data_IF_049289827146
#
_entry.id   IF_049289827146
#
_cell.length_a   1.000
_cell.length_b   1.000
_cell.length_c   1.000
_cell.angle_alpha   90.00
_cell.angle_beta   90.00
_cell.angle_gamma   90.00
#
_symmetry.space_group_name_H-M   'P 1'
#
loop_
_entity.id
_entity.type
_entity.pdbx_description
1 polymer ?
#
# COMPACT_ATOMS: atom_id res chain seq x y z
N UNK A 1 -4.32 18.29 4.50
CA UNK A 1 -4.85 16.47 4.27
C UNK A 1 -4.81 16.84 2.98
N UNK A 2 -4.79 15.51 2.38
CA UNK A 2 -4.88 15.29 1.08
C UNK A 2 -6.29 15.06 0.39
N UNK A 3 -6.67 15.88 0.30
CA UNK A 3 -7.96 16.53 -0.32
C UNK A 3 -8.15 15.92 -1.85
N UNK A 4 -8.97 14.88 -3.00
CA UNK A 4 -9.15 15.14 -4.03
C UNK A 4 -10.64 14.91 -4.82
N UNK A 5 -10.78 15.18 -5.62
CA UNK A 5 -12.27 15.19 -6.25
C UNK A 5 -12.52 13.62 -6.72
N UNK A 6 -13.47 13.24 -7.40
CA UNK A 6 -13.85 12.18 -7.96
C UNK A 6 -13.20 11.44 -8.99
N UNK A 7 -12.96 12.79 -10.03
CA UNK A 7 -11.86 12.90 -11.37
C UNK A 7 -10.55 12.31 -11.02
N UNK A 8 -10.08 12.74 -9.79
CA UNK A 8 -8.77 12.67 -9.15
C UNK A 8 -8.42 11.13 -8.58
N UNK A 9 -9.47 10.68 -7.97
CA UNK A 9 -10.02 9.15 -7.75
C UNK A 9 -9.31 8.48 -8.81
N UNK A 10 -10.25 8.48 -10.32
CA UNK A 10 -9.82 7.66 -11.03
C UNK A 10 -8.07 7.84 -11.82
N UNK A 11 -8.20 9.28 -11.71
CA UNK A 11 -6.14 9.22 -12.27
C UNK A 11 -5.80 8.46 -11.23
N UNK A 12 -5.93 8.71 -9.31
CA UNK A 12 -5.30 7.72 -8.74
C UNK A 12 -5.11 6.59 -9.18
N UNK A 13 -6.23 6.10 -9.44
CA UNK A 13 -6.10 4.16 -10.01
C UNK A 13 -5.19 3.84 -10.71
N UNK A 14 -4.63 4.94 -11.73
CA UNK A 14 -3.73 4.51 -13.17
C UNK A 14 -2.11 4.60 -12.71
N UNK A 15 -2.39 5.68 -11.53
CA UNK A 15 -1.42 5.99 -10.96
C UNK A 15 -0.47 4.94 -9.97
N UNK A 16 -1.60 4.34 -8.86
CA UNK A 16 -1.11 3.21 -8.65
C UNK A 16 -1.04 1.73 -9.34
N UNK A 17 -1.60 1.59 -10.32
CA UNK A 17 -1.33 0.34 -11.06
C UNK A 17 -0.31 0.32 -11.79
N UNK A 18 0.43 1.56 -12.23
CA UNK A 18 1.83 1.95 -12.92
C UNK A 18 2.88 1.99 -11.81
N UNK A 19 2.38 1.82 -10.54
CA UNK A 19 3.47 1.83 -9.00
C UNK A 19 3.37 0.39 -8.57
N UNK A 20 2.60 -0.07 -8.79
CA UNK A 20 2.26 -1.57 -8.09
C UNK A 20 2.70 -2.66 -9.23
N UNK A 21 2.67 -2.63 -10.46
CA UNK A 21 3.17 -3.10 -12.05
C UNK A 21 4.52 -3.64 -11.18
N UNK A 22 5.64 -3.01 -10.71
CA UNK A 22 6.84 -3.27 -10.17
C UNK A 22 7.42 -4.61 -9.61
N UNK A 23 5.80 -4.96 -8.52
CA UNK A 23 5.95 -5.76 -8.00
C UNK A 23 4.85 -6.80 -8.53
N UNK A 24 3.70 -6.99 -9.13
CA UNK A 24 2.76 -8.00 -9.42
C UNK A 24 3.26 -8.50 -10.34
N UNK A 25 2.67 -9.51 -10.57
CA UNK A 25 3.04 -10.68 -11.32
C UNK A 25 2.54 -10.30 -12.78
N UNK A 26 3.67 -10.84 -13.86
CA UNK A 26 3.61 -10.32 -15.74
C UNK A 26 3.38 -8.46 -15.67
N UNK A 27 3.40 -8.40 -14.57
CA UNK A 27 3.46 -6.41 -14.74
C UNK A 27 1.94 -5.83 -14.99
N UNK A 28 1.34 -7.09 -14.03
CA UNK A 28 -0.25 -5.85 -14.84
C UNK A 28 -1.05 -6.02 -13.15
N UNK A 29 -0.65 -5.19 -13.00
CA UNK A 29 -1.51 -4.50 -11.60
C UNK A 29 -2.79 -4.07 -12.28
N UNK A 30 -4.08 -4.43 -11.67
CA UNK A 30 -5.44 -4.44 -11.76
C UNK A 30 -6.40 -3.73 -10.08
N UNK A 31 -6.13 -2.43 -10.20
CA UNK A 31 -7.13 -1.72 -8.89
C UNK A 31 -8.31 -1.30 -9.53
N UNK A 32 -9.30 -2.05 -8.50
CA UNK A 32 -10.87 -1.34 -9.07
C UNK A 32 -10.89 -0.65 -7.80
N UNK A 33 -11.75 0.26 -8.09
CA UNK A 33 -12.37 1.35 -7.71
C UNK A 33 -13.98 0.99 -7.09
N UNK A 34 -13.53 0.99 -5.38
CA UNK A 34 -15.27 0.08 -5.05
C UNK A 34 -16.07 1.78 -4.28
N UNK A 35 -17.06 1.86 -4.63
CA UNK A 35 -17.98 2.87 -4.61
C UNK A 35 -18.93 2.77 -2.97
N UNK A 36 -18.48 3.06 -2.01
CA UNK A 36 -19.42 3.11 -0.85
C UNK A 36 -20.29 4.24 -0.62
N UNK A 37 -21.61 4.85 0.16
CA UNK A 37 -21.81 5.59 0.22
C UNK A 37 -21.57 6.57 0.75
N UNK A 38 -20.16 7.02 1.58
CA UNK A 38 -19.47 8.13 2.11
C UNK A 38 -17.50 7.86 2.11
N UNK A 39 -17.58 6.43 1.09
CA UNK A 39 -16.35 5.89 0.88
C UNK A 39 -15.97 6.10 -0.24
N UNK A 40 -14.69 5.57 -0.56
CA UNK A 40 -14.31 5.02 -2.10
C UNK A 40 -12.90 4.36 -2.04
N UNK A 41 -12.89 2.95 -2.25
CA UNK A 41 -11.99 2.08 -1.88
C UNK A 41 -10.90 1.35 -3.42
N UNK A 42 -9.77 1.66 -3.11
CA UNK A 42 -9.24 1.60 -4.64
C UNK A 42 -8.07 0.12 -4.15
N UNK A 43 -8.37 -0.74 -4.63
CA UNK A 43 -8.33 -2.25 -4.26
C UNK A 43 -7.32 -3.32 -5.15
N UNK A 44 -6.03 -3.47 -5.24
CA UNK A 44 -5.48 -4.32 -5.89
C UNK A 44 -6.34 -5.69 -5.77
N UNK A 45 -6.84 -6.00 -7.04
CA UNK A 45 -7.70 -7.49 -7.25
C UNK A 45 -7.22 -8.05 -8.65
N UNK A 46 -7.65 -9.08 -8.24
CA UNK A 46 -7.53 -10.11 -9.77
C UNK A 46 -9.10 -10.43 -10.02
N UNK A 47 -10.10 -9.83 -9.60
CA UNK A 47 -11.56 -10.21 -10.18
C UNK A 47 -12.42 -8.82 -9.11
N UNK A 48 -13.83 -8.91 -9.48
CA UNK A 48 -14.62 -8.51 -8.60
C UNK A 48 -14.92 -8.98 -7.15
N UNK A 49 -14.60 -8.62 -6.38
CA UNK A 49 -14.65 -9.13 -4.94
C UNK A 49 -14.99 -8.01 -3.98
N UNK A 50 -16.02 -7.94 -2.98
CA UNK A 50 -16.01 -6.88 -1.82
C UNK A 50 -15.44 -6.65 -1.00
N UNK A 51 -14.39 -7.86 -0.22
CA UNK A 51 -13.61 -7.91 0.53
C UNK A 51 -12.08 -7.96 0.57
N UNK A 52 -11.76 -6.71 0.75
CA UNK A 52 -10.37 -5.79 0.11
C UNK A 52 -9.25 -6.65 1.08
N UNK A 53 -9.80 -6.89 2.39
CA UNK A 53 -8.15 -7.20 3.03
C UNK A 53 -8.79 -8.47 3.08
N UNK A 54 -8.79 -9.52 2.10
CA UNK A 54 -8.70 -10.89 1.98
C UNK A 54 -8.33 -10.94 0.62
N UNK A 55 -8.41 -10.26 -0.18
CA UNK A 55 -7.75 -10.46 -1.81
C UNK A 55 -6.50 -10.76 -1.71
N UNK A 56 -5.50 -11.97 -2.51
CA UNK A 56 -4.31 -12.12 -2.35
C UNK A 56 -4.02 -11.85 -3.77
N UNK A 57 -3.19 -10.80 -4.35
CA UNK A 57 -2.99 -10.68 -5.30
C UNK A 57 -1.42 -11.09 -5.62
N UNK A 58 -1.18 -11.88 -6.58
CA UNK A 58 -0.13 -13.22 -6.90
C UNK A 58 1.11 -11.89 -7.20
N UNK A 59 2.41 -11.90 -6.68
CA UNK A 59 3.47 -10.94 -7.28
C UNK A 59 3.95 -11.75 -7.98
N UNK A 60 5.27 -10.96 -8.18
CA UNK A 60 6.36 -11.88 -9.35
C UNK A 60 7.19 -13.02 -8.89
N UNK A 61 7.10 -12.95 -7.66
CA UNK A 61 7.65 -14.54 -6.88
C UNK A 61 6.37 -15.47 -6.27
N UNK A 62 6.65 -16.51 -7.06
CA UNK A 62 5.48 -17.69 -6.66
C UNK A 62 5.06 -17.68 -5.67
N UNK A 63 5.70 -17.75 -4.08
CA UNK A 63 5.40 -18.06 -2.82
C UNK A 63 4.86 -16.85 -2.44
N UNK A 64 4.52 -15.78 -3.02
CA UNK A 64 4.71 -14.36 -2.53
C UNK A 64 3.63 -13.58 -3.46
N UNK A 65 2.43 -13.68 -2.22
CA UNK A 65 1.34 -12.02 -2.54
C UNK A 65 0.81 -10.80 -1.70
N UNK A 66 0.44 -10.51 -2.26
CA UNK A 66 -0.18 -8.61 -2.39
C UNK A 66 -1.00 -9.04 -1.78
N UNK A 67 -1.47 -7.68 -0.76
CA UNK A 67 -2.63 -7.09 -0.73
C UNK A 67 -2.23 -5.64 -0.77
N UNK A 68 -3.43 -4.85 -1.57
CA UNK A 68 -2.91 -3.55 -0.84
C UNK A 68 -4.83 -2.89 -1.04
N UNK A 69 -4.75 -1.40 -0.24
CA UNK A 69 -5.90 -0.86 -0.52
C UNK A 69 -5.74 0.51 0.07
N UNK A 70 -6.49 1.90 -0.60
CA UNK A 70 -6.57 2.50 -0.43
C UNK A 70 -7.72 3.00 0.30
N UNK A 71 -8.21 3.48 1.21
CA UNK A 71 -9.52 4.18 1.82
C UNK A 71 -10.11 5.61 1.14
N UNK A 72 -10.91 6.21 0.81
CA UNK A 72 -10.92 7.33 0.80
C UNK A 72 -12.15 7.90 0.95
N UNK A 73 -12.90 8.72 2.26
CA UNK A 73 -14.04 9.00 2.49
C UNK A 73 -14.17 10.53 2.49
N UNK A 74 -15.47 10.61 1.67
CA UNK A 74 -16.10 12.09 1.83
C UNK A 74 -16.44 12.93 2.38
N UNK A 75 -16.00 14.23 2.73
CA UNK A 75 -16.45 15.32 3.60
C UNK A 75 -17.08 16.09 3.26
N UNK A 76 -17.06 16.83 1.43
CA UNK A 76 -18.10 17.77 1.17
C UNK A 76 -18.77 17.00 -0.32
N UNK A 77 -19.87 17.53 -0.38
CA UNK A 77 -20.11 16.94 -1.75
C UNK A 77 -19.73 16.60 -3.12
N UNK A 78 -18.14 16.99 -2.97
CA UNK A 78 -17.24 16.24 -4.36
C UNK A 78 -16.12 16.11 -4.03
N UNK A 79 -15.59 16.18 -2.74
CA UNK A 79 -14.09 16.20 -2.09
C UNK A 79 -14.07 14.90 -0.87
N UNK A 80 -12.94 14.00 -1.00
CA UNK A 80 -12.39 13.06 -0.95
C UNK A 80 -11.44 13.27 0.34
N UNK A 81 -11.10 12.71 1.25
CA UNK A 81 -9.89 12.69 1.92
C UNK A 81 -9.45 11.02 2.12
N UNK A 82 -8.06 10.99 2.08
CA UNK A 82 -7.22 9.68 2.43
C UNK A 82 -7.20 9.37 4.09
N UNK A 83 -7.76 8.17 4.41
CA UNK A 83 -8.00 7.86 5.63
C UNK A 83 -7.07 7.04 5.91
N UNK A 84 -6.80 5.94 4.72
CA UNK A 84 -5.71 4.42 5.01
C UNK A 84 -5.15 4.42 3.65
N UNK A 85 -3.86 3.77 3.66
CA UNK A 85 -3.32 3.23 2.31
C UNK A 85 -2.01 2.02 2.61
N UNK A 86 -2.70 1.28 2.77
CA UNK A 86 -2.05 0.17 2.90
C UNK A 86 -1.41 -0.89 2.04
N UNK A 87 -0.69 -1.37 1.82
CA UNK A 87 0.19 -2.62 1.59
C UNK A 87 1.13 -3.39 2.07
N UNK A 88 0.27 -4.64 1.62
CA UNK A 88 0.68 -5.58 2.55
C UNK A 88 1.19 -7.14 1.81
N UNK A 89 2.48 -7.68 2.24
CA UNK A 89 3.17 -8.35 1.65
C UNK A 89 3.14 -9.98 2.25
N UNK A 90 2.70 -11.15 1.61
CA UNK A 90 2.68 -12.23 2.14
C UNK A 90 3.53 -13.09 1.72
N UNK A 91 3.95 -13.99 2.20
CA UNK A 91 4.93 -15.46 1.89
C UNK A 91 4.27 -16.56 2.30
N UNK A 92 3.97 -17.27 1.32
CA UNK A 92 3.33 -18.64 1.43
C UNK A 92 4.09 -19.87 2.16
N UNK A 93 4.27 -19.63 3.51
CA UNK A 93 4.75 -21.49 3.86
C UNK A 93 4.12 -22.41 3.39
N UNK A 94 4.88 -23.45 2.61
CA UNK A 94 4.49 -24.69 2.31
C UNK A 94 4.77 -25.92 3.32
N UNK A 95 5.70 -25.63 4.08
CA UNK A 95 5.44 -26.53 5.75
C UNK A 95 4.85 -26.47 6.40
N UNK A 96 3.74 -25.11 7.04
CA UNK A 96 3.03 -24.84 7.55
C UNK A 96 1.54 -24.47 6.83
N UNK A 97 1.90 -24.69 5.83
CA UNK A 97 0.55 -24.66 4.78
C UNK A 97 -0.38 -23.48 5.06
N UNK A 98 0.72 -22.62 5.21
CA UNK A 98 -0.17 -21.17 5.81
C UNK A 98 0.21 -19.37 5.10
N UNK A 99 -0.43 -18.58 4.55
CA UNK A 99 0.99 -17.29 4.84
C UNK A 99 0.80 -16.61 5.58
N UNK A 100 1.99 -16.20 5.66
CA UNK A 100 2.84 -15.68 6.42
C UNK A 100 3.09 -13.79 6.30
N UNK A 101 2.44 -13.01 7.40
CA UNK A 101 2.52 -11.62 6.74
C UNK A 101 3.85 -11.10 6.68
N UNK A 102 4.99 -11.23 5.59
CA UNK A 102 6.60 -10.63 5.67
C UNK A 102 6.57 -9.12 5.72
N UNK A 103 6.22 -8.15 5.49
CA UNK A 103 6.04 -6.82 5.35
C UNK A 103 4.92 -5.82 5.29
N UNK A 104 4.45 -4.93 6.13
CA UNK A 104 3.49 -4.20 5.63
C UNK A 104 3.45 -3.12 5.90
N UNK A 105 3.70 -2.25 5.13
CA UNK A 105 3.24 -0.72 4.62
C UNK A 105 2.10 0.26 5.01
N UNK A 106 2.04 0.76 5.92
CA UNK A 106 0.61 1.51 6.56
C UNK A 106 1.10 3.46 6.20
N UNK A 107 -0.22 3.76 5.72
CA UNK A 107 -0.16 5.41 6.38
C UNK A 107 -1.83 5.03 6.55
N UNK A 108 -1.48 5.77 7.71
CA UNK A 108 -3.14 6.55 8.48
C UNK A 108 -3.23 7.89 9.03
N UNK A 109 -3.46 8.92 7.97
CA UNK A 109 -3.22 10.06 8.19
C UNK A 109 -4.73 10.89 9.05
N UNK A 110 -5.66 9.95 8.96
CA UNK A 110 -6.73 10.35 9.81
C UNK A 110 -6.97 9.62 11.37
N UNK A 111 -5.45 9.34 11.70
CA UNK A 111 -5.32 8.25 13.32
C UNK A 111 -6.13 9.33 14.30
N UNK A 112 -6.65 9.70 14.89
CA UNK A 112 -6.88 9.89 16.20
C UNK A 112 -6.24 9.52 17.02
N UNK A 113 -6.09 10.08 18.06
CA UNK A 113 -5.13 8.89 19.60
C UNK A 113 -4.17 9.92 20.19
N UNK A 114 -3.16 9.28 20.86
CA UNK A 114 -1.87 9.61 21.81
C UNK A 114 -1.02 10.60 20.89
N UNK A 115 -0.40 11.53 21.43
CA UNK A 115 0.92 12.37 20.91
C UNK A 115 1.43 11.03 19.87
N UNK A 116 1.96 9.68 20.28
CA UNK A 116 3.02 8.73 19.67
C UNK A 116 1.92 8.33 18.50
N UNK A 117 0.88 8.47 17.86
CA UNK A 117 0.46 8.05 16.85
C UNK A 117 0.98 9.32 15.48
N UNK A 118 1.85 9.76 15.46
CA UNK A 118 2.07 11.16 14.70
C UNK A 118 2.89 10.06 13.64
N UNK A 119 3.68 8.50 14.25
CA UNK A 119 4.50 7.75 13.31
C UNK A 119 3.44 7.01 12.31
N UNK A 120 2.25 6.70 13.27
CA UNK A 120 1.29 6.06 12.23
C UNK A 120 0.54 6.47 11.03
N UNK A 121 0.73 8.21 11.65
CA UNK A 121 -0.28 8.74 10.15
C UNK A 121 0.68 8.77 9.07
N UNK A 122 1.47 8.68 9.43
CA UNK A 122 3.08 9.30 8.22
C UNK A 122 3.10 7.53 7.67
N UNK A 123 3.85 7.33 6.21
CA UNK A 123 4.10 6.31 5.17
C UNK A 123 4.98 5.46 6.38
N UNK A 124 4.74 4.36 6.71
CA UNK A 124 5.80 3.32 7.08
C UNK A 124 5.68 2.03 7.08
N UNK A 125 6.93 1.26 7.70
CA UNK A 125 6.60 -0.01 7.33
C UNK A 125 7.37 -0.82 8.52
N UNK A 126 6.32 -1.80 8.41
CA UNK A 126 6.46 -2.98 9.63
C UNK A 126 7.54 -4.34 8.88
N UNK A 127 8.01 -4.86 9.71
CA UNK A 127 8.46 -6.14 9.39
C UNK A 127 8.31 -6.65 10.83
N UNK A 128 7.41 -8.08 10.33
CA UNK A 128 6.78 -9.30 11.06
C UNK A 128 7.28 -10.32 11.60
N UNK A 129 8.69 -11.03 10.10
CA UNK A 129 9.20 -11.75 10.84
C UNK A 129 10.70 -12.02 10.54
N UNK A 130 11.38 -11.78 11.24
CA UNK A 130 13.02 -11.32 11.85
C UNK A 130 13.74 -13.14 11.02
N UNK A 131 13.10 -14.56 11.35
CA UNK A 131 13.74 -15.31 10.20
C UNK A 131 14.86 -15.25 8.92
N UNK A 132 14.00 -13.74 8.44
CA UNK A 132 14.35 -13.68 6.45
C UNK A 132 15.98 -12.94 6.72
N UNK A 133 16.70 -13.33 6.19
CA UNK A 133 18.07 -12.88 6.22
C UNK A 133 17.82 -11.28 5.61
N UNK A 134 17.56 -10.13 6.50
CA UNK A 134 17.65 -8.89 5.56
C UNK A 134 18.69 -7.99 6.15
N UNK A 135 19.86 -8.80 6.74
CA UNK A 135 21.48 -8.32 7.09
C UNK A 135 21.71 -7.32 5.54
N UNK A 136 21.84 -7.65 4.45
CA UNK A 136 22.10 -7.36 3.31
C UNK A 136 20.86 -5.95 2.68
N UNK A 137 19.81 -5.30 3.59
CA UNK A 137 18.86 -4.82 2.54
C UNK A 137 18.76 -3.29 3.62
N UNK A 138 19.31 -2.49 2.20
CA UNK A 138 19.22 -1.36 2.44
C UNK A 138 17.88 -0.43 2.55
N UNK A 139 17.85 -0.54 4.07
CA UNK A 139 16.34 0.15 3.87
C UNK A 139 16.85 2.20 4.98
N UNK A 140 16.55 3.06 3.97
CA UNK A 140 16.57 4.39 4.17
C UNK A 140 15.89 4.84 5.52
N UNK A 141 16.18 5.45 6.35
CA UNK A 141 15.15 5.75 7.56
C UNK A 141 14.77 7.32 7.45
N UNK A 142 15.55 7.71 6.41
CA UNK A 142 14.85 8.74 5.52
C UNK A 142 13.84 9.31 4.58
N UNK A 143 13.42 8.59 3.98
CA UNK A 143 12.58 8.86 3.07
C UNK A 143 11.45 9.99 3.04
N UNK A 144 11.30 10.19 4.44
CA UNK A 144 9.86 10.75 4.67
C UNK A 144 10.26 11.82 5.45
N UNK A 145 10.26 13.12 4.84
CA UNK A 145 9.99 14.63 5.37
C UNK A 145 7.87 14.90 5.40
N UNK A 146 8.05 14.37 6.82
CA UNK A 146 6.73 14.71 7.33
C UNK A 146 5.95 16.28 6.18
N UNK A 147 6.41 17.15 6.38
CA UNK A 147 6.41 18.50 5.64
C UNK A 147 6.02 18.56 4.27
N UNK A 148 6.15 17.03 3.57
CA UNK A 148 6.19 16.65 2.14
C UNK A 148 5.47 15.79 1.68
N UNK A 149 5.07 15.19 2.13
CA UNK A 149 3.91 13.88 1.86
C UNK A 149 2.57 14.00 1.85
N UNK A 150 2.43 15.01 2.41
CA UNK A 150 0.68 15.39 2.46
C UNK A 150 0.39 16.88 1.66
N UNK A 151 1.81 17.45 0.99
CA UNK A 151 1.74 18.39 -0.03
C UNK A 151 0.45 18.09 -0.88
N UNK A 152 0.74 17.40 -1.57
CA UNK A 152 0.11 16.73 -2.59
C UNK A 152 -0.36 15.52 -3.15
N UNK A 153 -1.11 15.25 -3.67
CA UNK A 153 -1.50 13.80 -4.05
C UNK A 153 -0.20 13.22 -4.80
N UNK A 154 0.24 13.70 -5.76
CA UNK A 154 1.66 13.23 -6.43
C UNK A 154 2.60 13.27 -5.47
N UNK A 155 3.28 13.79 -4.53
CA UNK A 155 3.42 14.03 -3.67
C UNK A 155 3.89 12.75 -2.98
N UNK A 156 2.02 12.42 -2.67
CA UNK A 156 2.12 10.78 -1.87
C UNK A 156 2.47 9.65 -3.06
N UNK A 157 1.75 9.99 -4.21
CA UNK A 157 1.88 8.87 -5.23
C UNK A 157 3.98 8.58 -5.19
N UNK A 158 4.30 9.44 -5.54
CA UNK A 158 6.11 9.40 -5.48
C UNK A 158 6.45 8.75 -4.28
N UNK A 159 5.80 9.22 -2.93
CA UNK A 159 6.46 8.35 -1.78
C UNK A 159 5.91 6.92 -2.04
N UNK A 160 4.92 6.75 -2.66
CA UNK A 160 4.49 5.16 -2.70
C UNK A 160 4.98 4.56 -3.51
N UNK A 161 5.38 5.35 -4.45
CA UNK A 161 6.70 4.84 -5.15
C UNK A 161 8.06 4.25 -4.93
N UNK A 162 8.32 5.60 -4.38
CA UNK A 162 9.69 4.80 -4.23
C UNK A 162 9.80 4.24 -2.42
N UNK A 163 9.06 3.66 -2.19
CA UNK A 163 8.95 2.40 -1.27
C UNK A 163 8.37 1.35 -2.05
N UNK A 164 6.91 1.77 -3.39
CA UNK A 164 7.20 -0.25 -4.13
C UNK A 164 9.03 -0.52 -4.51
N UNK A 165 9.68 0.71 -5.17
CA UNK A 165 10.92 0.42 -5.61
C UNK A 165 11.72 -0.19 -4.58
N UNK A 166 11.79 0.30 -2.92
CA UNK A 166 12.51 -0.18 -2.20
C UNK A 166 12.22 -1.64 -1.64
N UNK A 167 10.86 -2.16 -1.61
CA UNK A 167 10.02 -3.68 -1.68
C UNK A 167 11.04 -3.97 -2.69
N UNK A 168 11.13 -3.43 -3.90
CA UNK A 168 10.99 -4.17 -5.09
C UNK A 168 12.57 -4.28 -5.27
N UNK A 169 13.33 -3.49 -4.79
CA UNK A 169 15.16 -3.73 -5.18
C UNK A 169 15.41 -4.21 -3.96
N UNK A 170 15.39 -3.76 -2.63
CA UNK A 170 15.90 -4.63 -1.66
C UNK A 170 15.05 -5.68 -0.68
N UNK A 171 13.92 -5.86 -1.29
CA UNK A 171 13.25 -6.55 0.08
C UNK A 171 12.87 -8.30 -1.04
N UNK A 172 12.20 -7.75 -2.33
CA UNK A 172 11.78 -9.00 -3.30
C UNK A 172 12.99 -10.03 -3.38
N UNK A 173 13.88 -9.62 -3.50
CA UNK A 173 14.75 -10.62 -3.76
C UNK A 173 15.64 -11.14 -2.68
N UNK A 174 15.13 -10.83 -1.65
CA UNK A 174 15.31 -12.20 -0.61
C UNK A 174 14.11 -12.69 -0.07
N UNK A 175 13.46 -12.41 -0.18
CA UNK A 175 11.57 -13.14 -0.33
C UNK A 175 11.65 -14.41 -0.97
N UNK A 176 10.94 -15.60 -0.80
CA UNK A 176 11.08 -16.35 -1.53
C UNK A 176 12.32 -17.78 -1.31
#
# INVERSE_FOLDING_TARGET
>A
MLEINESEIVKRRSRLEAVLNQICRNSKANVQIINGNDCVELVLTQGQTRAASLLRYPSRKESIYLNFVERWSLVSAEKYNLIQSYLHIYEYNKIKDCEEEVIAYHCDPYISGAENNIYMKLPHMHFKDLRRDLSKAHISVCLIGQATVYKSPSDYSNELARVVRLINVELMSRLG
#
